data_IF_219755607537
#
_entry.id   IF_219755607537
#
_cell.length_a   1.000
_cell.length_b   1.000
_cell.length_c   1.000
_cell.angle_alpha   90.00
_cell.angle_beta   90.00
_cell.angle_gamma   90.00
#
_symmetry.space_group_name_H-M   'P 1'
#
loop_
_entity.id
_entity.type
_entity.pdbx_description
1 polymer ?
#
# COMPACT_ATOMS: atom_id res chain seq x y z
N UNK A 1 -18.23 8.36 -1.04
CA UNK A 1 -17.33 7.17 -0.50
C UNK A 1 -16.23 7.64 0.37
N UNK A 2 -16.28 6.73 1.20
CA UNK A 2 -15.13 7.52 2.29
C UNK A 2 -13.88 6.37 1.69
N UNK A 3 -12.95 7.33 1.90
CA UNK A 3 -11.22 6.93 0.99
C UNK A 3 -10.66 6.43 2.01
N UNK A 4 -10.08 5.59 1.12
CA UNK A 4 -8.89 4.49 1.66
C UNK A 4 -7.53 4.77 0.69
N UNK A 5 -6.59 4.41 1.70
CA UNK A 5 -5.31 4.03 1.08
C UNK A 5 -4.39 2.68 1.93
N UNK A 6 -3.92 2.23 1.11
CA UNK A 6 -2.49 1.25 1.54
C UNK A 6 -1.26 2.01 0.61
N UNK A 7 -0.23 1.63 1.99
CA UNK A 7 0.72 2.13 1.16
C UNK A 7 1.86 1.08 1.80
N UNK A 8 3.05 0.90 1.23
CA UNK A 8 4.12 0.32 1.69
C UNK A 8 5.82 1.15 1.99
N UNK A 9 6.29 1.10 3.05
CA UNK A 9 7.72 1.82 3.85
C UNK A 9 8.32 0.58 3.57
N UNK A 10 9.29 1.01 3.75
CA UNK A 10 10.68 0.28 4.19
C UNK A 10 10.35 -0.70 5.81
N UNK A 11 9.80 -0.88 6.48
CA UNK A 11 9.74 -1.42 6.98
C UNK A 11 8.02 -2.21 7.35
N UNK A 12 6.91 -1.96 6.62
CA UNK A 12 5.90 -2.77 6.57
C UNK A 12 4.84 -1.94 5.35
N UNK A 13 3.68 -2.55 5.69
CA UNK A 13 2.58 -2.08 4.66
C UNK A 13 1.54 -1.91 5.57
N UNK A 14 0.69 -0.30 5.63
CA UNK A 14 0.01 0.07 6.30
C UNK A 14 -1.11 0.16 5.56
N UNK A 15 -1.94 0.40 6.11
CA UNK A 15 -3.62 1.10 5.75
C UNK A 15 -4.05 2.52 6.60
N UNK A 16 -4.95 3.45 6.07
CA UNK A 16 -5.97 4.61 6.48
C UNK A 16 -6.45 4.89 5.59
N UNK A 17 -7.80 5.19 6.21
CA UNK A 17 -9.08 6.16 5.78
C UNK A 17 -9.13 7.16 6.18
N UNK A 18 -10.14 7.97 6.23
CA UNK A 18 -10.49 9.09 6.21
C UNK A 18 -10.68 9.51 8.07
N UNK A 19 -11.44 8.50 8.63
CA UNK A 19 -11.70 8.39 10.31
C UNK A 19 -10.68 7.79 11.05
N UNK A 20 -9.44 7.29 10.44
CA UNK A 20 -7.86 7.11 11.43
C UNK A 20 -7.41 8.41 11.81
N UNK A 21 -7.25 8.77 12.86
CA UNK A 21 -5.95 9.90 13.22
C UNK A 21 -4.77 9.57 12.60
N UNK A 22 -4.63 8.28 12.62
CA UNK A 22 -2.87 7.39 11.73
C UNK A 22 -3.15 6.29 11.35
N UNK A 23 -2.01 6.33 10.37
CA UNK A 23 -1.77 5.21 9.67
C UNK A 23 -1.74 3.95 11.09
N UNK A 24 -2.45 2.69 10.14
CA UNK A 24 -2.26 1.29 10.93
C UNK A 24 -1.35 -0.13 10.21
N UNK A 25 -0.44 -0.09 11.03
CA UNK A 25 0.65 -1.18 10.37
C UNK A 25 -0.41 -2.94 10.06
N UNK A 26 -0.34 -3.10 9.04
CA UNK A 26 -1.46 -4.26 8.96
C UNK A 26 -0.31 -5.29 8.03
N UNK A 27 0.88 -5.07 7.85
CA UNK A 27 2.12 -6.19 7.20
C UNK A 27 3.37 -5.88 8.19
N UNK A 28 4.32 -6.48 8.63
CA UNK A 28 5.34 -6.33 9.48
C UNK A 28 6.27 -7.07 8.41
N UNK A 29 7.37 -6.04 7.58
CA UNK A 29 8.80 -6.72 6.49
C UNK A 29 9.77 -6.66 7.36
N UNK A 30 9.64 -6.33 8.52
CA UNK A 30 10.81 -6.12 9.46
C UNK A 30 11.41 -7.85 9.84
N UNK A 31 10.50 -8.81 10.11
CA UNK A 31 9.89 -10.12 10.42
C UNK A 31 10.17 -11.15 9.51
N UNK A 32 10.27 -12.57 9.69
CA UNK A 32 10.61 -13.38 9.02
C UNK A 32 11.16 -13.35 7.92
N UNK A 33 10.73 -14.11 6.67
CA UNK A 33 11.05 -14.39 5.24
C UNK A 33 11.07 -12.90 4.60
N UNK A 34 11.07 -11.96 4.70
CA UNK A 34 10.87 -10.84 4.27
C UNK A 34 11.52 -9.85 4.90
N UNK A 35 12.43 -10.16 5.75
CA UNK A 35 13.54 -8.92 6.59
C UNK A 35 14.37 -8.69 5.06
N UNK A 36 14.92 -7.12 5.27
CA UNK A 36 15.54 -7.18 4.38
C UNK A 36 14.75 -7.16 2.42
N UNK A 37 13.56 -7.45 2.52
CA UNK A 37 12.79 -7.38 1.35
C UNK A 37 12.66 -5.49 1.10
N UNK A 38 12.38 -4.89 0.43
CA UNK A 38 11.64 -4.19 -0.31
C UNK A 38 10.33 -4.14 -1.23
N UNK A 39 9.36 -3.50 -0.53
CA UNK A 39 8.59 -3.75 -1.65
C UNK A 39 8.64 -2.86 -2.79
N UNK A 40 8.45 -3.22 -4.00
CA UNK A 40 8.33 -2.52 -5.09
C UNK A 40 7.14 -1.94 -5.97
N UNK A 41 5.98 -2.57 -5.59
CA UNK A 41 4.13 -2.15 -5.61
C UNK A 41 3.62 -2.61 -4.66
N UNK A 42 2.01 -2.32 -4.86
CA UNK A 42 1.09 -2.57 -4.07
C UNK A 42 -0.10 -2.18 -4.87
N UNK A 43 -0.44 -3.40 -5.04
CA UNK A 43 -2.50 -3.14 -5.15
C UNK A 43 -3.53 -4.28 -4.95
N UNK A 44 -4.64 -3.72 -5.33
CA UNK A 44 -6.10 -4.75 -5.11
C UNK A 44 -6.35 -5.14 -6.08
N UNK A 45 -6.69 -6.59 -6.02
CA UNK A 45 -6.77 -7.35 -7.38
C UNK A 45 -7.79 -8.25 -6.52
N UNK A 46 -9.05 -8.03 -7.79
CA UNK A 46 -10.09 -9.65 -6.96
C UNK A 46 -10.66 -9.37 -5.34
N UNK A 47 -10.13 -8.03 -4.76
CA UNK A 47 -10.35 -7.76 -3.33
C UNK A 47 -9.40 -8.03 -2.29
N UNK A 48 -8.20 -8.48 -2.96
CA UNK A 48 -7.27 -9.00 -1.77
C UNK A 48 -6.16 -7.67 -2.19
N UNK A 49 -5.62 -7.79 -1.22
CA UNK A 49 -4.67 -6.49 -1.39
C UNK A 49 -3.45 -7.26 -1.33
N UNK A 50 -2.46 -7.06 -2.70
CA UNK A 50 -1.50 -7.49 -3.03
C UNK A 50 -0.30 -6.55 -3.07
N UNK A 51 1.36 -7.26 -2.76
CA UNK A 51 2.08 -6.37 -2.43
C UNK A 51 3.40 -7.23 -3.48
N UNK A 52 4.21 -6.58 -4.69
CA UNK A 52 5.25 -7.31 -5.07
C UNK A 52 7.02 -6.87 -4.34
N UNK A 53 7.24 -8.20 -4.52
CA UNK A 53 8.84 -8.04 -4.21
C UNK A 53 10.02 -9.24 -4.80
N UNK A 54 10.95 -7.89 -5.43
CA UNK A 54 11.72 -8.71 -5.93
C UNK A 54 10.93 -9.21 -7.31
N UNK A 55 10.84 -10.45 -7.63
CA UNK A 55 10.08 -10.95 -9.13
C UNK A 55 8.79 -11.63 -8.34
N UNK A 56 8.14 -11.47 -7.39
CA UNK A 56 7.01 -12.23 -6.44
C UNK A 56 6.06 -11.61 -6.32
N UNK A 57 5.01 -11.63 -6.15
CA UNK A 57 3.76 -10.74 -5.60
C UNK A 57 2.98 -11.78 -4.64
N UNK A 58 2.85 -11.11 -3.54
CA UNK A 58 2.23 -11.89 -2.22
C UNK A 58 0.50 -11.27 -1.82
N UNK A 59 -0.32 -11.95 -1.55
CA UNK A 59 -1.35 -11.77 -0.77
C UNK A 59 -1.11 -11.08 0.65
N UNK A 60 -1.56 -9.96 1.17
CA UNK A 60 -1.03 -9.57 2.79
C UNK A 60 -1.53 -10.07 3.58
N UNK A 61 -2.73 -11.00 3.36
CA UNK A 61 -3.50 -11.65 4.65
C UNK A 61 -2.89 -12.74 4.66
N UNK A 62 -2.57 -13.56 3.20
CA UNK A 62 -1.85 -14.85 3.93
C UNK A 62 -0.27 -14.93 2.72
N UNK A 63 0.99 -14.27 3.42
CA UNK A 63 2.00 -13.95 2.41
C UNK A 63 3.16 -15.22 2.76
N UNK A 64 2.64 -16.44 2.76
CA UNK A 64 3.17 -17.91 2.93
C UNK A 64 3.96 -18.23 1.34
N UNK A 65 2.94 -18.58 0.33
CA UNK A 65 3.48 -18.68 -0.82
C UNK A 65 3.51 -17.21 -1.68
N UNK A 66 4.20 -17.28 -2.94
CA UNK A 66 3.73 -15.79 -4.14
C UNK A 66 2.31 -16.39 -4.26
N UNK A 67 1.92 -15.68 -5.00
CA UNK A 67 0.75 -15.86 -5.90
C UNK A 67 0.99 -15.91 -7.08
N UNK A 68 2.07 -15.27 -8.14
CA UNK A 68 2.97 -15.03 -9.02
C UNK A 68 4.33 -14.75 -9.02
N UNK A 69 4.76 -15.52 -9.80
CA UNK A 69 6.29 -15.46 -9.56
C UNK A 69 6.45 -15.13 -11.17
N UNK A 70 7.63 -14.09 -11.12
CA UNK A 70 7.61 -13.48 -12.58
C UNK A 70 8.90 -14.10 -12.74
N UNK A 71 9.84 -14.38 -14.14
CA UNK A 71 10.99 -14.33 -15.07
C UNK A 71 11.83 -13.22 -14.16
N UNK A 72 11.53 -12.20 -14.39
CA UNK A 72 11.72 -10.84 -14.30
C UNK A 72 11.50 -9.94 -12.65
N UNK A 73 12.48 -9.64 -12.05
CA UNK A 73 11.99 -8.42 -11.18
C UNK A 73 11.16 -7.40 -11.31
N UNK A 74 10.36 -7.13 -10.90
CA UNK A 74 8.81 -6.29 -10.89
C UNK A 74 9.42 -4.56 -10.44
N UNK A 75 9.43 -3.70 -11.61
CA UNK A 75 9.91 -2.41 -11.62
C UNK A 75 9.01 -1.91 -11.03
N UNK A 76 7.64 -2.11 -11.21
CA UNK A 76 6.29 -1.28 -10.40
C UNK A 76 4.98 -2.22 -10.20
N UNK A 77 4.29 -2.12 -8.94
CA UNK A 77 3.09 -2.46 -9.40
C UNK A 77 1.65 -1.80 -8.91
N UNK A 78 1.32 -1.03 -9.77
CA UNK A 78 0.11 -0.20 -9.23
C UNK A 78 -1.21 -0.20 -9.48
N UNK A 79 -2.25 -0.28 -9.00
CA UNK A 79 -3.69 0.24 -9.52
C UNK A 79 -4.17 1.42 -9.16
N UNK A 80 -5.28 2.26 -10.08
CA UNK A 80 -5.56 3.31 -9.91
C UNK A 80 -6.99 3.02 -9.46
N UNK A 81 -7.79 3.95 -8.49
CA UNK A 81 -8.84 4.53 -8.36
C UNK A 81 -9.28 5.95 -8.79
N UNK A 82 -10.21 6.36 -8.47
CA UNK A 82 -11.13 7.59 -8.37
C UNK A 82 -10.26 8.77 -7.78
N UNK A 83 -9.37 8.91 -7.22
CA UNK A 83 -9.04 9.57 -6.51
C UNK A 83 -7.03 9.87 -6.96
N UNK A 84 -6.60 11.13 -6.92
CA UNK A 84 -5.04 11.55 -7.21
C UNK A 84 -4.60 11.00 -5.87
N UNK A 85 -3.59 10.02 -5.99
CA UNK A 85 -2.82 9.90 -4.90
C UNK A 85 -1.42 10.23 -5.17
N UNK A 86 -0.59 11.08 -4.60
CA UNK A 86 0.91 10.93 -4.39
C UNK A 86 1.67 11.32 -3.34
N UNK A 87 2.79 10.50 -3.38
CA UNK A 87 3.62 10.02 -2.36
C UNK A 87 5.02 10.69 -2.99
N UNK A 88 5.57 11.68 -2.04
CA UNK A 88 6.82 12.24 -1.69
C UNK A 88 7.39 11.21 -0.57
N UNK A 89 8.82 11.25 -0.81
CA UNK A 89 9.47 10.33 0.56
C UNK A 89 8.90 9.62 1.54
N UNK A 90 8.73 11.06 2.33
CA UNK A 90 7.97 10.45 3.48
C UNK A 90 6.59 11.05 3.96
N UNK A 91 5.99 11.50 2.87
CA UNK A 91 4.69 12.43 2.68
C UNK A 91 3.82 11.97 1.65
N UNK A 92 2.83 11.43 2.00
CA UNK A 92 1.50 11.16 1.24
C UNK A 92 0.24 12.22 1.37
N UNK A 93 -0.29 12.18 -0.08
CA UNK A 93 -1.08 13.74 0.13
C UNK A 93 -2.09 13.04 -1.03
N UNK A 94 -3.66 13.38 -0.71
CA UNK A 94 -4.14 12.94 -1.28
C UNK A 94 -5.50 14.26 -2.02
N UNK A 95 -5.78 14.28 -3.23
CA UNK A 95 -6.66 15.23 -3.71
C UNK A 95 -7.20 15.08 -4.84
N UNK A 96 -8.55 14.91 -4.07
CA UNK A 96 -9.90 14.53 -4.21
C UNK A 96 -10.40 15.69 -5.31
N UNK A 97 -11.13 14.69 -6.48
CA UNK A 97 -12.34 15.47 -7.50
C UNK A 97 -13.31 16.61 -6.64
N UNK A 98 -13.25 17.82 -7.00
CA UNK A 98 -14.35 18.50 -6.41
C UNK A 98 -14.35 19.34 -5.19
N UNK A 99 -13.07 18.94 -4.38
CA UNK A 99 -12.17 19.38 -2.98
C UNK A 99 -11.39 20.18 -3.17
N UNK A 100 -11.27 21.03 -2.42
CA UNK A 100 -10.00 22.51 -2.61
C UNK A 100 -9.22 21.62 -1.45
N UNK A 101 -9.65 20.77 -0.15
CA UNK A 101 -8.93 20.56 0.80
C UNK A 101 -7.88 19.59 0.17
N UNK A 102 -6.70 19.33 0.15
CA UNK A 102 -5.49 18.39 0.23
C UNK A 102 -5.37 17.64 1.77
N UNK A 103 -5.76 16.36 1.63
CA UNK A 103 -5.24 15.88 2.43
C UNK A 103 -3.91 14.96 2.95
N UNK A 104 -3.31 15.34 3.75
CA UNK A 104 -1.50 15.10 4.27
C UNK A 104 -0.73 13.91 5.29
N UNK A 105 -0.61 13.22 4.60
CA UNK A 105 -0.41 11.83 5.87
C UNK A 105 1.27 12.13 5.58
N UNK A 106 1.92 12.39 7.34
CA UNK A 106 3.59 12.60 7.43
C UNK A 106 3.89 11.76 8.08
N UNK A 107 4.86 10.63 7.54
CA UNK A 107 5.48 9.37 7.64
C UNK A 107 7.23 9.55 8.46
N UNK A 108 7.70 8.67 9.39
CA UNK A 108 8.66 8.63 9.59
C UNK A 108 9.42 7.85 8.56
N UNK A 109 9.01 6.46 7.86
CA UNK A 109 9.66 5.89 6.72
C UNK A 109 9.46 5.98 5.31
N UNK A 110 10.20 5.81 4.40
CA UNK A 110 10.03 6.11 3.35
C UNK A 110 8.99 5.47 2.64
N UNK A 111 8.10 6.04 1.43
CA UNK A 111 7.30 5.20 1.09
C UNK A 111 8.06 5.10 -0.51
N UNK A 112 7.04 3.50 -0.64
CA UNK A 112 7.66 2.50 -1.46
C UNK A 112 6.94 2.13 -2.47
N UNK A 113 5.74 2.08 -1.76
CA UNK A 113 4.54 1.76 -2.88
C UNK A 113 3.34 1.81 -2.89
N UNK A 114 2.26 2.37 -3.28
CA UNK A 114 0.99 2.67 -2.43
C UNK A 114 -0.41 2.24 -3.55
N UNK A 115 -1.67 1.68 -3.10
CA UNK A 115 -2.65 1.60 -3.76
C UNK A 115 -3.71 2.39 -3.38
N UNK A 116 -4.94 3.14 -4.17
CA UNK A 116 -6.04 3.37 -3.66
C UNK A 116 -7.25 2.04 -3.47
N UNK A 117 -7.30 1.66 -1.72
CA UNK A 117 -8.33 1.00 -1.41
C UNK A 117 -9.43 1.19 -1.20
N UNK A 118 -10.61 0.28 -1.85
CA UNK A 118 -11.81 0.79 -0.89
C UNK A 118 -12.27 0.70 0.86
N UNK A 119 -12.95 2.09 1.69
CA UNK A 119 -12.58 1.64 2.69
C UNK A 119 -13.31 0.53 3.66
N UNK A 120 -13.96 -0.10 2.80
CA UNK A 120 -14.73 -1.87 3.71
C UNK A 120 -13.83 -2.62 4.01
N UNK A 121 -12.62 -2.83 2.72
CA UNK A 121 -11.82 -3.66 2.79
C UNK A 121 -10.85 -3.34 3.27
N UNK A 122 -10.35 -2.11 3.65
CA UNK A 122 -9.14 -1.91 4.67
C UNK A 122 -9.88 -2.05 6.18
N UNK A 123 -11.00 -2.21 6.12
CA UNK A 123 -11.45 -2.27 8.01
C UNK A 123 -11.48 -3.71 8.11
N UNK A 124 -11.45 -4.66 7.02
CA UNK A 124 -11.36 -6.55 7.55
C UNK A 124 -9.99 -6.57 7.31
N UNK A 125 -8.57 -5.49 7.22
CA UNK A 125 -7.24 -6.31 7.41
C UNK A 125 -6.72 -6.08 8.96
#
# INVERSE_FOLDING_TARGET
>A
SMYGIAFATENGIYAWYENLSKPRKIFDLERGKFRRKRITGLALVEGKLVFSTGREIYQVENPQEPLITSDRSLQALAQSGDSLVGAEERKIWIKKKGRDQQTTIFLEKKVTALASVPVYQLKEL
#
